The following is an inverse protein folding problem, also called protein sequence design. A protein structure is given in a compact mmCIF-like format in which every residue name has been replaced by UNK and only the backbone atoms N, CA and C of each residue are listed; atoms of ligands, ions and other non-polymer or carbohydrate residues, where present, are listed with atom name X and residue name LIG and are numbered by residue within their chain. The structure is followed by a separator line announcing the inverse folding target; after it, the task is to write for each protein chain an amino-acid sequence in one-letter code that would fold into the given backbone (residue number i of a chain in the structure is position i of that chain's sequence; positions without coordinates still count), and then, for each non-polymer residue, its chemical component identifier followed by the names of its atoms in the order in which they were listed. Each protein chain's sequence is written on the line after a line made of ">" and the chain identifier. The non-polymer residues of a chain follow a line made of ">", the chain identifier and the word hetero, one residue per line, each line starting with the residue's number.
data_IF_821076100964
#
_entry.id   IF_821076100964
#
_cell.length_a   1.000
_cell.length_b   1.000
_cell.length_c   1.000
_cell.angle_alpha   90.00
_cell.angle_beta   90.00
_cell.angle_gamma   90.00
#
_symmetry.space_group_name_H-M   'P 1'
#
loop_
_entity.id
_entity.type
_entity.pdbx_description
1 polymer ?
#
# COMPACT_ATOMS: atom_id res chain seq x y z
N UNK A 1 43.84 25.55 -40.39
CA UNK A 1 43.48 24.22 -40.44
C UNK A 1 43.33 24.10 -39.01
N UNK A 2 44.41 24.38 -38.26
CA UNK A 2 44.49 23.67 -37.09
C UNK A 2 43.89 24.81 -36.18
N UNK A 3 43.14 26.35 -35.90
CA UNK A 3 42.21 26.78 -35.25
C UNK A 3 41.10 26.37 -35.74
N UNK A 4 40.73 25.47 -36.61
CA UNK A 4 39.19 24.86 -37.15
C UNK A 4 39.43 23.39 -36.57
N UNK A 5 40.67 22.62 -36.49
CA UNK A 5 40.69 21.26 -35.16
C UNK A 5 40.55 21.59 -33.51
N UNK A 6 41.27 23.00 -33.37
CA UNK A 6 41.15 23.20 -31.59
C UNK A 6 39.88 23.41 -31.43
N UNK A 7 39.05 24.18 -32.33
CA UNK A 7 37.79 24.63 -32.08
C UNK A 7 36.49 23.06 -32.08
N UNK A 8 37.07 22.18 -32.68
CA UNK A 8 36.33 21.11 -33.07
C UNK A 8 36.80 20.54 -31.88
N UNK A 9 37.91 20.34 -30.92
CA UNK A 9 38.79 19.68 -30.30
C UNK A 9 37.77 20.12 -28.86
N UNK A 10 38.04 21.42 -28.67
CA UNK A 10 37.41 21.98 -27.60
C UNK A 10 35.64 21.80 -27.39
N UNK A 11 35.15 21.94 -28.84
CA UNK A 11 33.26 21.55 -27.91
C UNK A 11 33.18 20.38 -27.93
N UNK A 12 33.97 19.22 -28.80
CA UNK A 12 34.06 17.89 -27.96
C UNK A 12 34.41 17.43 -26.47
N UNK A 13 35.40 18.39 -25.98
CA UNK A 13 36.08 17.96 -24.68
C UNK A 13 34.79 18.76 -23.62
N UNK A 14 33.97 20.23 -24.37
CA UNK A 14 32.60 20.82 -23.35
C UNK A 14 31.64 19.40 -23.28
N UNK A 15 31.36 18.99 -24.52
CA UNK A 15 30.44 17.51 -24.83
C UNK A 15 30.72 16.55 -23.74
N UNK A 16 32.11 15.69 -24.10
CA UNK A 16 32.57 15.19 -22.83
C UNK A 16 32.33 15.38 -21.13
N UNK A 17 32.47 16.53 -21.11
CA UNK A 17 32.52 16.79 -19.88
C UNK A 17 30.81 17.20 -19.24
N UNK A 18 29.93 18.02 -20.12
CA UNK A 18 28.33 17.54 -19.56
C UNK A 18 28.16 16.46 -19.62
N UNK A 19 28.57 15.54 -20.56
CA UNK A 19 28.05 13.83 -20.56
C UNK A 19 28.22 13.75 -19.23
N UNK A 20 29.38 13.19 -18.82
CA UNK A 20 29.99 13.26 -17.49
C UNK A 20 29.81 13.88 -16.35
N UNK A 21 28.90 15.25 -16.36
CA UNK A 21 28.38 15.63 -15.28
C UNK A 21 26.78 15.59 -15.05
N UNK A 22 26.15 15.23 -16.42
CA UNK A 22 24.93 14.21 -16.41
C UNK A 22 24.78 12.79 -16.06
N UNK A 23 25.86 12.10 -16.31
CA UNK A 23 26.21 10.82 -15.62
C UNK A 23 25.88 10.94 -14.08
N UNK A 24 26.72 11.27 -13.70
CA UNK A 24 27.44 11.63 -12.51
C UNK A 24 25.83 12.52 -11.67
N UNK A 25 25.19 13.44 -12.13
CA UNK A 25 23.81 13.87 -11.71
C UNK A 25 22.75 12.62 -11.38
N UNK A 26 22.45 11.84 -12.23
CA UNK A 26 21.67 10.58 -12.54
C UNK A 26 22.23 9.45 -11.58
N UNK A 27 23.69 9.06 -11.41
CA UNK A 27 24.09 8.19 -10.29
C UNK A 27 24.00 8.80 -8.80
N UNK A 28 23.48 10.23 -8.63
CA UNK A 28 23.43 10.44 -7.23
C UNK A 28 22.23 10.70 -6.81
N UNK A 29 21.10 10.83 -8.20
CA UNK A 29 19.68 10.95 -7.83
C UNK A 29 19.11 9.55 -7.71
N UNK A 30 20.27 8.49 -8.18
CA UNK A 30 19.31 6.94 -7.99
C UNK A 30 19.85 6.62 -6.35
N UNK A 31 21.28 6.76 -6.12
CA UNK A 31 21.50 6.71 -4.72
C UNK A 31 20.56 7.50 -3.49
N UNK A 32 20.36 8.60 -3.82
CA UNK A 32 19.31 9.35 -3.17
C UNK A 32 17.94 8.79 -2.84
N UNK A 33 17.68 7.71 -3.89
CA UNK A 33 15.90 7.25 -3.66
C UNK A 33 16.14 5.60 -3.46
N UNK A 34 17.24 5.27 -4.16
CA UNK A 34 17.28 3.53 -3.86
C UNK A 34 17.15 3.34 -2.27
N UNK A 35 17.82 3.91 -1.48
CA UNK A 35 17.76 3.18 -0.08
C UNK A 35 16.92 3.43 0.65
N UNK A 36 15.73 4.33 -0.16
CA UNK A 36 14.23 4.74 0.52
C UNK A 36 13.16 3.73 -0.11
N UNK A 37 13.40 3.29 -0.95
CA UNK A 37 12.38 2.48 -1.79
C UNK A 37 11.95 1.42 -0.07
N UNK A 38 10.61 1.33 -0.21
CA UNK A 38 9.65 1.08 0.96
C UNK A 38 9.06 2.21 1.32
N UNK A 39 9.75 3.69 1.37
CA UNK A 39 9.40 4.54 2.32
C UNK A 39 8.09 5.26 1.37
N UNK A 40 7.39 6.13 2.23
CA UNK A 40 6.57 7.76 2.12
C UNK A 40 7.02 8.36 1.24
N UNK A 41 7.06 8.55 0.52
CA UNK A 41 7.51 10.49 -0.31
C UNK A 41 6.94 10.67 -0.59
N UNK A 42 7.28 12.52 -0.21
CA UNK A 42 6.26 13.59 -0.31
C UNK A 42 6.62 14.46 -1.89
N UNK A 43 5.79 15.00 -2.76
CA UNK A 43 6.20 15.79 -3.64
C UNK A 43 5.41 16.85 -4.39
N UNK A 44 5.28 17.32 -5.22
CA UNK A 44 3.99 17.94 -5.85
C UNK A 44 3.57 17.93 -7.13
N UNK A 45 2.40 17.23 -7.77
CA UNK A 45 2.59 16.60 -8.84
C UNK A 45 2.37 17.67 -10.11
N UNK A 46 3.07 17.98 -11.02
CA UNK A 46 4.13 18.56 -11.78
C UNK A 46 3.27 17.99 -13.01
N UNK A 47 2.76 17.25 -14.02
CA UNK A 47 2.30 17.35 -15.01
C UNK A 47 1.35 15.74 -15.25
N UNK A 48 0.56 15.70 -16.10
CA UNK A 48 0.16 14.40 -16.82
C UNK A 48 0.38 14.04 -18.10
N UNK A 49 0.82 13.44 -18.20
CA UNK A 49 1.16 11.90 -19.38
C UNK A 49 0.03 10.90 -19.84
N UNK A 50 -1.06 11.42 -20.56
CA UNK A 50 -1.83 10.32 -20.72
C UNK A 50 -2.67 10.27 -19.48
N UNK A 51 -2.07 9.32 -18.77
CA UNK A 51 -3.09 8.72 -17.45
C UNK A 51 -2.01 8.36 -16.18
N UNK A 52 -1.24 8.92 -16.30
CA UNK A 52 0.33 8.71 -15.91
C UNK A 52 0.36 10.22 -14.88
N UNK A 53 0.82 10.30 -13.79
CA UNK A 53 0.75 11.08 -13.12
C UNK A 53 2.71 11.43 -13.07
N UNK A 54 2.95 12.50 -13.26
CA UNK A 54 4.36 12.76 -12.49
C UNK A 54 4.32 13.80 -11.60
N UNK A 55 5.44 13.18 -10.84
CA UNK A 55 5.29 14.09 -9.40
C UNK A 55 6.53 13.98 -9.23
N UNK A 56 7.06 16.01 -9.57
CA UNK A 56 8.03 16.53 -8.34
C UNK A 56 8.43 16.43 -7.33
N UNK A 57 9.82 15.94 -6.96
CA UNK A 57 10.60 15.39 -6.01
C UNK A 57 11.55 16.49 -5.44
N UNK A 58 11.62 17.48 -6.33
CA UNK A 58 12.48 18.34 -5.78
C UNK A 58 14.21 18.16 -6.85
N UNK A 59 14.71 17.08 -6.12
CA UNK A 59 15.87 16.38 -7.19
C UNK A 59 15.70 15.56 -7.99
N UNK A 60 14.15 15.30 -8.58
CA UNK A 60 13.83 14.20 -9.41
C UNK A 60 12.78 14.17 -9.52
N UNK A 61 12.27 13.41 -10.80
CA UNK A 61 10.74 13.43 -11.27
C UNK A 61 10.41 11.90 -11.17
N UNK A 62 9.04 11.50 -10.46
CA UNK A 62 9.14 10.20 -10.10
C UNK A 62 7.27 10.09 -10.82
N UNK A 63 7.17 8.78 -11.38
CA UNK A 63 5.66 8.45 -12.22
C UNK A 63 5.44 7.89 -11.49
N UNK A 64 4.08 8.14 -11.22
CA UNK A 64 2.92 7.54 -10.34
C UNK A 64 1.61 6.86 -11.47
N UNK A 65 2.06 5.85 -12.24
CA UNK A 65 1.44 5.29 -13.30
C UNK A 65 -0.17 4.71 -12.89
N UNK A 66 -1.20 4.79 -14.01
CA UNK A 66 -2.42 4.81 -13.69
C UNK A 66 -2.89 3.62 -12.50
N UNK A 67 -2.22 2.87 -12.91
CA UNK A 67 -2.76 1.20 -12.39
C UNK A 67 -2.19 1.44 -10.61
N UNK A 68 -1.28 2.11 -10.14
CA UNK A 68 -0.65 2.62 -9.02
C UNK A 68 -1.70 3.75 -8.16
N UNK A 69 -2.65 4.29 -9.00
CA UNK A 69 -3.55 5.09 -8.36
C UNK A 69 -4.63 4.84 -7.96
N UNK A 70 -5.00 5.30 -6.76
CA UNK A 70 -6.05 5.38 -5.94
C UNK A 70 -7.22 5.63 -7.07
N UNK A 71 -8.23 4.70 -7.46
CA UNK A 71 -8.99 4.55 -7.90
C UNK A 71 -10.50 5.97 -7.80
N UNK A 72 -10.34 7.16 -7.97
CA UNK A 72 -11.71 7.78 -8.09
C UNK A 72 -10.86 8.96 -6.83
N UNK A 73 -9.74 8.86 -6.70
CA UNK A 73 -8.90 9.92 -5.91
C UNK A 73 -8.61 11.36 -6.94
N UNK A 74 -8.94 12.10 -6.69
CA UNK A 74 -8.56 13.35 -7.67
C UNK A 74 -6.74 13.95 -7.72
N UNK A 75 -6.65 14.25 -8.30
CA UNK A 75 -5.24 14.81 -8.43
C UNK A 75 -5.30 16.20 -9.98
N UNK A 76 -4.46 17.37 -9.38
CA UNK A 76 -4.29 18.48 -10.30
C UNK A 76 -2.96 18.65 -9.95
N UNK A 77 -2.17 19.40 -11.13
CA UNK A 77 -1.00 19.92 -11.12
C UNK A 77 -1.09 20.68 -9.92
N UNK A 78 0.78 21.06 -8.92
CA UNK A 78 0.59 21.35 -8.31
C UNK A 78 0.14 20.74 -7.06
N UNK A 79 -1.14 20.14 -6.51
CA UNK A 79 -0.98 19.63 -5.54
C UNK A 79 0.12 18.58 -4.93
N UNK A 80 -0.03 19.07 -3.43
CA UNK A 80 0.57 17.67 -3.14
C UNK A 80 0.26 16.75 -2.70
N UNK A 81 1.26 15.94 -2.95
CA UNK A 81 0.67 14.66 -2.78
C UNK A 81 1.91 13.59 -1.87
N UNK A 82 1.55 12.40 -1.62
CA UNK A 82 2.63 11.46 -0.75
C UNK A 82 1.99 10.23 -1.37
N UNK A 83 3.66 9.60 -1.72
CA UNK A 83 2.92 7.90 -2.27
C UNK A 83 4.15 6.79 -1.95
N UNK A 84 3.74 5.97 -1.62
CA UNK A 84 4.96 4.71 -1.39
C UNK A 84 5.76 4.60 -2.69
N UNK A 85 7.39 4.39 -2.76
CA UNK A 85 7.91 4.39 -2.65
C UNK A 85 8.09 3.08 -3.41
N UNK A 86 8.00 2.29 -4.42
CA UNK A 86 8.13 0.98 -5.43
C UNK A 86 8.99 0.42 -5.75
N UNK A 87 10.22 1.44 -6.40
CA UNK A 87 11.00 0.54 -7.03
C UNK A 87 11.72 2.03 -7.68
N UNK A 88 13.74 1.92 -7.59
CA UNK A 88 14.37 2.76 -8.26
C UNK A 88 14.86 1.77 -9.37
N UNK A 89 14.49 2.31 -10.58
CA UNK A 89 15.58 1.43 -11.46
C UNK A 89 15.94 2.41 -12.58
N UNK A 90 17.43 1.72 -12.26
CA UNK A 90 19.04 2.63 -13.65
C UNK A 90 18.13 2.76 -15.05
N UNK A 91 18.81 3.38 -15.55
CA UNK A 91 17.58 3.91 -17.52
C UNK A 91 18.82 4.21 -17.83
N UNK A 92 18.87 4.31 -19.26
CA UNK A 92 19.67 4.75 -19.71
C UNK A 92 19.83 6.54 -19.99
N UNK A 93 18.31 6.74 -19.48
CA UNK A 93 18.20 8.21 -19.08
C UNK A 93 18.19 8.45 -17.81
N UNK A 94 17.20 9.40 -17.60
CA UNK A 94 17.65 9.43 -15.51
C UNK A 94 16.58 8.31 -14.74
N UNK A 95 17.05 7.94 -13.51
CA UNK A 95 16.68 6.74 -13.19
C UNK A 95 15.17 6.86 -13.13
N UNK A 96 14.29 5.37 -13.35
CA UNK A 96 13.20 5.37 -13.23
C UNK A 96 12.20 5.05 -11.75
N UNK A 97 11.67 5.98 -11.11
CA UNK A 97 11.43 6.16 -9.72
C UNK A 97 9.97 5.70 -9.41
N UNK A 98 9.63 4.83 -9.18
CA UNK A 98 8.44 4.05 -9.23
C UNK A 98 7.61 4.28 -8.29
N UNK A 99 6.02 5.02 -7.90
CA UNK A 99 5.45 5.33 -6.82
C UNK A 99 4.18 4.70 -6.99
N UNK A 100 3.50 4.61 -5.84
CA UNK A 100 2.45 4.03 -5.78
C UNK A 100 1.72 4.81 -4.43
N UNK A 101 -0.21 4.46 -4.77
CA UNK A 101 -0.59 5.15 -3.59
C UNK A 101 -1.73 3.87 -3.56
N UNK A 102 -1.96 2.71 -4.65
CA UNK A 102 -2.54 1.80 -4.42
C UNK A 102 -1.91 0.23 -3.55
N UNK A 103 -0.37 0.38 -3.50
CA UNK A 103 -0.07 -0.49 -3.04
C UNK A 103 -0.12 -1.03 -1.49
N UNK A 104 -0.35 -2.04 -1.13
CA UNK A 104 -0.38 -2.66 -0.06
C UNK A 104 0.02 -1.38 1.48
N UNK A 105 1.31 -2.01 1.24
CA UNK A 105 2.51 -1.34 1.98
C UNK A 105 2.07 0.45 2.10
N UNK A 106 1.46 1.43 1.27
CA UNK A 106 1.05 2.17 1.59
C UNK A 106 0.27 2.52 2.85
N UNK A 107 -0.43 1.39 3.15
CA UNK A 107 -1.36 1.60 4.20
C UNK A 107 -0.21 1.12 5.33
N UNK A 108 0.54 0.34 4.98
CA UNK A 108 1.43 0.06 6.71
C UNK A 108 2.50 1.60 6.56
N UNK A 109 2.94 1.83 5.97
CA UNK A 109 3.82 3.60 5.90
C UNK A 109 2.93 4.30 6.51
N UNK A 110 1.67 4.33 6.24
CA UNK A 110 0.78 5.11 6.53
C UNK A 110 0.60 5.25 8.23
N UNK A 111 0.45 3.90 8.15
CA UNK A 111 0.10 3.31 9.88
C UNK A 111 1.08 3.28 10.77
N UNK A 112 2.18 3.12 10.18
CA UNK A 112 3.84 3.27 10.60
C UNK A 112 3.75 4.97 11.20
N UNK A 113 3.68 5.69 10.54
CA UNK A 113 3.50 7.31 10.69
C UNK A 113 2.82 7.84 11.93
N UNK A 114 2.15 6.80 11.84
CA UNK A 114 0.39 7.33 12.53
C UNK A 114 0.38 6.63 14.23
N UNK A 115 0.87 5.55 14.26
CA UNK A 115 0.94 4.83 15.19
C UNK A 115 2.78 4.34 15.88
N UNK A 116 2.90 5.03 16.56
CA UNK A 116 3.92 5.14 17.50
C UNK A 116 4.79 3.85 17.67
N UNK A 117 3.90 3.06 18.23
CA UNK A 117 4.39 1.80 18.30
C UNK A 117 4.52 0.70 17.61
N UNK A 118 3.86 0.97 16.10
CA UNK A 118 4.25 0.46 15.02
C UNK A 118 6.10 0.66 14.62
N UNK A 119 6.06 2.23 14.78
CA UNK A 119 7.55 2.31 14.63
C UNK A 119 8.48 1.95 15.66
N UNK A 120 7.93 1.79 16.88
CA UNK A 120 8.97 1.38 17.68
C UNK A 120 9.43 0.13 17.51
N UNK A 121 8.59 -0.81 17.27
CA UNK A 121 8.35 -2.40 16.98
C UNK A 121 7.48 -3.27 17.94
N UNK A 122 6.59 -2.46 18.64
CA UNK A 122 5.78 -3.15 20.00
C UNK A 122 4.63 -3.49 19.39
N UNK A 123 4.20 -2.69 18.07
CA UNK A 123 3.35 -3.35 17.24
C UNK A 123 3.45 -3.95 15.81
N UNK A 124 2.85 -4.62 15.56
CA UNK A 124 3.28 -5.52 14.36
C UNK A 124 2.10 -5.52 13.01
N UNK A 125 2.03 -4.82 12.07
CA UNK A 125 1.32 -5.30 10.75
C UNK A 125 2.16 -6.74 10.17
N UNK A 126 1.23 -7.70 10.21
CA UNK A 126 1.25 -8.89 9.79
C UNK A 126 0.95 -9.44 8.81
N UNK A 127 -0.37 -8.65 8.45
CA UNK A 127 -0.98 -8.74 6.53
C UNK A 127 -1.75 -7.53 6.65
N UNK A 128 -1.99 -7.44 5.32
CA UNK A 128 -3.14 -6.19 4.11
C UNK A 128 -3.77 -7.06 3.16
N UNK A 129 -4.49 -6.98 3.30
CA UNK A 129 -5.69 -7.30 2.35
C UNK A 129 -6.56 -6.14 1.58
N UNK A 130 -6.11 -6.03 0.65
CA UNK A 130 -6.58 -3.98 0.07
C UNK A 130 -7.36 -4.16 -0.99
N UNK A 131 -8.33 -3.05 -0.94
CA UNK A 131 -9.24 -2.65 -2.38
C UNK A 131 -8.95 -1.42 -2.22
N UNK A 132 -7.65 -1.17 -3.28
CA UNK A 132 -7.60 0.66 -3.15
C UNK A 132 -8.72 1.83 -3.45
N UNK A 133 -8.80 2.49 -2.40
CA UNK A 133 -9.72 2.87 -2.26
C UNK A 133 -11.24 3.30 -1.78
N UNK A 134 -11.31 2.00 -1.73
CA UNK A 134 -12.59 1.35 -0.91
C UNK A 134 -12.38 0.79 0.52
N UNK A 135 -11.70 -0.26 0.74
CA UNK A 135 -11.23 -0.99 2.08
C UNK A 135 -10.18 -1.64 2.38
N UNK A 136 -9.42 -2.07 3.09
CA UNK A 136 -8.86 -2.65 3.57
C UNK A 136 -8.80 -3.15 4.65
N UNK A 137 -8.34 -4.16 5.01
CA UNK A 137 -8.09 -4.98 6.06
C UNK A 137 -6.43 -5.19 6.53
N UNK A 138 -6.55 -4.96 7.98
CA UNK A 138 -5.10 -4.87 8.07
C UNK A 138 -5.00 -5.43 9.65
N UNK A 139 -4.59 -6.66 9.41
CA UNK A 139 -4.06 -7.28 10.89
C UNK A 139 -2.91 -6.80 11.50
N UNK A 140 -2.71 -6.73 12.67
CA UNK A 140 -1.83 -6.59 13.80
C UNK A 140 -1.93 -7.28 15.09
N UNK A 141 -0.93 -7.58 15.13
CA UNK A 141 -0.33 -8.27 16.76
C UNK A 141 0.38 -7.48 17.48
N UNK A 142 0.56 -7.19 18.89
CA UNK A 142 1.45 -6.76 20.10
C UNK A 142 2.27 -8.25 20.17
N UNK A 143 3.34 -7.93 20.02
CA UNK A 143 4.46 -8.36 20.86
C UNK A 143 4.30 -8.01 22.41
N UNK A 144 4.25 -7.25 23.18
CA UNK A 144 3.82 -6.79 24.65
C UNK A 144 2.18 -7.42 24.83
N UNK A 145 2.09 -8.32 25.85
CA UNK A 145 0.70 -8.81 25.83
C UNK A 145 0.13 -8.15 26.81
N UNK A 146 0.52 -6.63 27.60
CA UNK A 146 -0.29 -5.67 28.19
C UNK A 146 -0.20 -4.45 26.96
N UNK A 147 -0.45 -4.75 25.82
CA UNK A 147 -0.50 -3.60 24.48
C UNK A 147 -1.61 -4.30 24.01
N UNK A 148 -3.29 -3.96 23.78
CA UNK A 148 -4.20 -4.08 22.79
C UNK A 148 -3.57 -3.40 21.87
N UNK A 149 -3.24 -4.72 20.59
CA UNK A 149 -2.97 -4.11 19.30
C UNK A 149 -3.95 -3.33 18.49
N UNK A 150 -5.65 -3.71 18.60
CA UNK A 150 -6.34 -2.69 18.03
C UNK A 150 -6.71 -1.78 18.52
N UNK A 151 -7.17 -1.86 19.72
CA UNK A 151 -7.45 -0.26 20.31
C UNK A 151 -6.22 0.81 19.83
N UNK A 152 -4.95 0.03 20.36
CA UNK A 152 -3.62 1.21 20.26
C UNK A 152 -3.90 2.07 18.47
N UNK A 153 -3.93 0.75 17.41
CA UNK A 153 -3.98 1.56 16.30
C UNK A 153 -5.23 2.14 16.18
N UNK A 154 -6.08 2.16 16.68
CA UNK A 154 -7.75 2.83 16.75
C UNK A 154 -7.41 4.33 16.99
N UNK A 155 -6.52 4.52 18.26
CA UNK A 155 -6.76 5.83 19.15
C UNK A 155 -8.07 5.97 19.89
N UNK A 156 -8.07 7.04 20.31
CA UNK A 156 -9.09 8.02 21.14
C UNK A 156 -10.01 8.07 20.22
N UNK A 157 -11.31 7.07 20.59
CA UNK A 157 -12.46 7.51 19.50
C UNK A 157 -12.32 7.00 17.88
N UNK A 158 -11.22 6.45 17.69
CA UNK A 158 -10.73 6.17 16.37
C UNK A 158 -9.69 7.48 15.60
N UNK A 159 -9.30 8.23 16.16
CA UNK A 159 -8.48 9.55 16.22
C UNK A 159 -7.37 9.08 15.05
N UNK A 160 -6.52 7.96 15.35
CA UNK A 160 -5.10 7.74 14.42
C UNK A 160 -6.17 7.08 13.13
N UNK A 161 -6.42 6.08 13.43
CA UNK A 161 -7.39 5.56 12.04
C UNK A 161 -7.96 6.41 11.06
N UNK A 162 -8.29 7.39 11.21
CA UNK A 162 -9.25 8.52 10.70
C UNK A 162 -7.80 9.45 9.71
N UNK A 163 -6.90 9.24 10.38
CA UNK A 163 -6.15 10.23 9.79
C UNK A 163 -5.60 9.43 8.33
N UNK A 164 -4.78 8.51 8.93
CA UNK A 164 -5.05 7.04 7.15
C UNK A 164 -6.28 7.01 6.47
N UNK A 165 -7.26 6.68 6.91
CA UNK A 165 -7.99 6.85 5.87
C UNK A 165 -8.29 7.92 4.90
N UNK A 166 -8.23 8.85 5.76
CA UNK A 166 -8.51 10.48 5.12
C UNK A 166 -7.37 10.55 4.24
N UNK A 167 -6.23 10.73 4.19
CA UNK A 167 -4.63 10.10 3.63
C UNK A 167 -5.29 9.30 2.37
N UNK A 168 -5.70 7.96 2.46
CA UNK A 168 -6.18 7.39 1.72
C UNK A 168 -7.73 7.76 0.71
N UNK A 169 -8.18 8.78 0.81
CA UNK A 169 -9.36 9.22 0.00
C UNK A 169 -10.68 8.83 0.70
N UNK A 170 -10.77 8.39 1.70
CA UNK A 170 -12.20 7.88 2.14
C UNK A 170 -11.76 6.21 2.12
N UNK A 171 -11.16 5.70 1.94
CA UNK A 171 -10.82 4.19 1.87
C UNK A 171 -11.22 3.81 3.41
N UNK A 172 -11.69 2.66 3.97
CA UNK A 172 -12.27 1.98 5.11
C UNK A 172 -11.03 1.42 5.61
N UNK A 173 -10.65 1.41 6.78
CA UNK A 173 -9.58 0.84 7.65
C UNK A 173 -10.33 0.10 8.40
N UNK A 174 -10.12 -1.62 8.60
CA UNK A 174 -10.55 -2.83 9.48
C UNK A 174 -9.78 -3.47 9.89
N UNK A 175 -9.19 -3.00 11.26
CA UNK A 175 -7.95 -3.46 11.97
C UNK A 175 -8.34 -4.54 12.88
N UNK A 176 -7.97 -5.95 12.23
CA UNK A 176 -8.03 -7.33 12.78
C UNK A 176 -7.12 -7.58 13.79
N UNK A 177 -7.26 -8.47 14.78
CA UNK A 177 -6.45 -9.16 15.75
C UNK A 177 -5.63 -10.37 15.19
N UNK A 178 -4.33 -10.36 14.97
CA UNK A 178 -3.63 -11.08 14.00
C UNK A 178 -3.85 -12.57 14.88
N UNK A 179 -3.81 -13.79 13.91
CA UNK A 179 -3.40 -15.00 14.96
C UNK A 179 -2.63 -16.03 14.03
N UNK A 180 -2.27 -17.13 14.49
CA UNK A 180 -1.56 -17.77 14.27
C UNK A 180 -2.25 -18.87 13.32
N UNK A 181 -3.26 -19.06 13.78
CA UNK A 181 -4.14 -20.21 13.68
C UNK A 181 -5.38 -19.74 12.48
N UNK A 182 -5.50 -20.36 11.42
CA UNK A 182 -5.98 -19.50 10.54
C UNK A 182 -7.67 -19.83 10.96
N UNK A 183 -8.20 -20.34 11.51
CA UNK A 183 -9.60 -20.57 11.97
C UNK A 183 -9.85 -19.22 12.88
N UNK A 184 -8.68 -19.14 14.36
CA UNK A 184 -9.11 -17.81 14.88
C UNK A 184 -8.73 -16.45 14.37
N UNK A 185 -7.69 -16.12 12.75
CA UNK A 185 -8.04 -15.27 11.86
C UNK A 185 -9.18 -15.40 11.22
N UNK A 186 -9.53 -16.74 10.49
CA UNK A 186 -10.54 -16.47 9.86
C UNK A 186 -11.55 -15.65 10.26
N UNK A 187 -11.90 -15.49 11.71
CA UNK A 187 -12.97 -15.14 12.83
C UNK A 187 -13.05 -13.97 12.66
N UNK A 188 -11.56 -13.51 13.39
CA UNK A 188 -11.43 -11.77 13.33
C UNK A 188 -11.34 -11.20 11.90
N UNK A 189 -11.01 -11.55 10.58
CA UNK A 189 -11.09 -11.12 9.54
C UNK A 189 -12.72 -10.86 9.15
N UNK A 190 -13.56 -11.73 9.66
CA UNK A 190 -14.99 -11.69 9.16
C UNK A 190 -15.72 -10.62 9.97
N UNK A 191 -15.06 -10.43 11.01
CA UNK A 191 -15.83 -9.23 11.31
C UNK A 191 -16.38 -7.99 10.68
N UNK A 192 -17.67 -7.33 10.90
CA UNK A 192 -18.36 -7.62 12.32
C UNK A 192 -19.36 -9.11 12.66
N UNK A 193 -19.16 -9.44 11.22
CA UNK A 193 -20.09 -10.73 11.33
C UNK A 193 -19.44 -11.84 12.27
N UNK A 194 -20.69 -12.58 12.85
CA UNK A 194 -19.88 -13.67 13.82
C UNK A 194 -19.94 -14.97 13.30
N UNK A 195 -19.28 -15.74 13.46
CA UNK A 195 -18.84 -16.99 13.14
C UNK A 195 -19.59 -18.24 14.33
N UNK A 196 -20.03 -19.28 13.53
CA UNK A 196 -20.66 -20.32 14.24
C UNK A 196 -19.47 -21.05 14.48
N UNK A 197 -19.17 -21.90 12.93
CA UNK A 197 -18.11 -22.27 12.48
C UNK A 197 -17.50 -22.54 11.36
N UNK A 198 -16.03 -23.21 11.24
CA UNK A 198 -15.15 -23.05 10.75
C UNK A 198 -14.94 -24.24 9.90
N UNK A 199 -15.10 -24.99 9.04
CA UNK A 199 -14.18 -25.94 8.27
C UNK A 199 -13.41 -26.08 7.28
N UNK A 200 -12.25 -26.27 7.85
CA UNK A 200 -10.60 -25.95 6.92
C UNK A 200 -10.56 -27.25 6.00
N UNK A 201 -10.18 -26.78 5.12
CA UNK A 201 -9.76 -27.93 3.66
C UNK A 201 -8.21 -27.62 3.39
N UNK A 202 -7.26 -27.60 4.56
CA UNK A 202 -5.93 -27.03 3.93
C UNK A 202 -5.60 -27.71 2.91
N UNK A 203 -5.74 -29.31 2.36
CA UNK A 203 -5.44 -29.17 1.03
C UNK A 203 -5.60 -28.76 -0.03
N UNK A 204 -6.56 -28.12 -0.03
CA UNK A 204 -7.18 -27.19 -1.30
C UNK A 204 -7.15 -25.69 -1.06
N UNK A 205 -6.90 -25.45 -0.03
CA UNK A 205 -7.01 -24.02 0.26
C UNK A 205 -8.35 -23.51 0.49
N UNK A 206 -9.16 -24.01 0.97
CA UNK A 206 -10.59 -23.84 0.97
C UNK A 206 -11.03 -23.98 3.02
N UNK A 207 -12.26 -22.91 2.78
CA UNK A 207 -12.81 -22.61 4.06
C UNK A 207 -14.16 -22.17 4.02
N UNK A 208 -14.91 -23.42 4.29
CA UNK A 208 -16.58 -23.41 4.62
C UNK A 208 -16.62 -22.62 6.15
N UNK A 209 -17.81 -21.21 6.15
CA UNK A 209 -17.99 -20.80 7.52
C UNK A 209 -19.32 -20.64 7.40
N UNK A 210 -19.85 -20.97 8.35
CA UNK A 210 -21.25 -20.88 9.08
C UNK A 210 -21.51 -19.57 9.58
N UNK A 211 -22.43 -18.77 9.49
CA UNK A 211 -22.72 -17.59 10.44
C UNK A 211 -24.24 -17.61 10.32
N UNK A 212 -24.66 -17.03 11.29
CA UNK A 212 -26.40 -16.41 12.05
C UNK A 212 -26.93 -16.17 10.35
N UNK A 213 -28.04 -16.53 10.26
CA UNK A 213 -28.83 -16.25 8.97
C UNK A 213 -28.86 -15.20 8.86
N UNK A 214 -29.27 -14.43 10.10
CA UNK A 214 -29.71 -12.60 9.72
C UNK A 214 -28.39 -11.68 9.70
N UNK A 215 -26.95 -12.51 9.62
CA UNK A 215 -25.29 -12.09 9.57
C UNK A 215 -24.58 -12.18 8.53
N UNK A 216 -26.09 -13.20 7.51
CA UNK A 216 -24.99 -13.49 6.23
C UNK A 216 -24.65 -12.75 4.81
N UNK A 217 -25.50 -11.42 5.08
CA UNK A 217 -25.44 -10.50 4.11
C UNK A 217 -24.38 -9.66 5.06
N UNK A 218 -23.91 -9.34 6.17
CA UNK A 218 -23.26 -8.75 6.80
C UNK A 218 -21.53 -9.17 6.76
N UNK A 219 -21.96 -10.85 6.52
CA UNK A 219 -20.54 -11.50 6.55
C UNK A 219 -20.05 -11.50 4.79
N UNK A 220 -20.88 -11.74 4.12
CA UNK A 220 -21.01 -11.73 2.15
C UNK A 220 -20.24 -9.65 2.21
N UNK A 221 -21.18 -8.87 2.77
CA UNK A 221 -20.88 -7.33 2.52
C UNK A 221 -21.23 -6.77 1.29
N UNK A 222 -21.00 -5.65 1.50
CA UNK A 222 -21.40 -5.07 -0.08
C UNK A 222 -20.66 -5.49 -1.30
N UNK A 223 -21.29 -6.35 -2.58
CA UNK A 223 -20.83 -6.95 -3.62
C UNK A 223 -19.32 -8.24 -3.23
N UNK A 224 -19.74 -8.66 -2.18
CA UNK A 224 -18.96 -9.52 -1.57
C UNK A 224 -17.48 -9.10 -1.03
N UNK A 225 -17.31 -8.03 -1.31
CA UNK A 225 -16.43 -7.24 -0.49
C UNK A 225 -15.63 -7.82 0.78
N UNK A 226 -16.41 -7.67 1.94
CA UNK A 226 -16.01 -8.69 2.98
C UNK A 226 -14.86 -10.22 2.94
N UNK A 227 -15.87 -10.77 2.71
CA UNK A 227 -15.21 -11.90 2.27
C UNK A 227 -14.38 -12.39 1.15
N UNK A 228 -14.32 -11.12 0.46
CA UNK A 228 -13.01 -11.38 -0.69
C UNK A 228 -11.90 -10.85 -0.25
N UNK A 229 -12.31 -10.11 0.87
CA UNK A 229 -11.03 -9.22 1.64
C UNK A 229 -10.25 -10.34 2.60
N UNK A 230 -11.26 -10.76 3.13
CA UNK A 230 -10.79 -11.87 4.34
C UNK A 230 -10.46 -13.11 2.78
N UNK A 231 -10.96 -13.76 2.32
CA UNK A 231 -10.04 -14.49 1.20
C UNK A 231 -8.33 -14.36 0.88
N UNK A 232 -8.16 -12.95 0.42
CA UNK A 232 -7.29 -12.51 0.45
C UNK A 232 -6.37 -12.41 1.63
N UNK A 233 -7.18 -11.92 2.80
CA UNK A 233 -6.15 -11.92 4.41
C UNK A 233 -5.84 -12.98 4.60
N UNK A 234 -6.34 -14.29 4.56
CA UNK A 234 -6.25 -15.53 4.69
C UNK A 234 -5.33 -16.61 4.04
N UNK A 235 -5.44 -16.50 2.44
CA UNK A 235 -5.26 -16.88 1.53
C UNK A 235 -6.13 -18.03 0.77
N UNK A 236 -7.01 -18.04 1.39
CA UNK A 236 -8.14 -19.47 1.32
C UNK A 236 -9.16 -19.13 0.86
N UNK A 237 -9.77 -19.54 -0.70
CA UNK A 237 -10.98 -19.84 -1.29
C UNK A 237 -12.29 -19.54 0.46
N UNK A 238 -13.10 -18.81 0.19
CA UNK A 238 -14.39 -18.77 1.44
C UNK A 238 -15.34 -18.86 1.34
N UNK A 239 -16.05 -19.72 1.49
CA UNK A 239 -17.56 -20.03 1.06
C UNK A 239 -18.21 -19.82 2.51
N UNK A 240 -19.02 -18.96 2.49
CA UNK A 240 -19.30 -18.10 3.42
C UNK A 240 -21.57 -18.50 3.22
N UNK A 241 -21.96 -19.24 4.07
CA UNK A 241 -23.34 -19.69 3.96
C UNK A 241 -23.90 -19.59 5.71
N UNK A 242 -25.30 -19.84 5.40
CA UNK A 242 -26.22 -19.83 6.93
C UNK A 242 -26.67 -21.24 7.55
N UNK A 243 -27.27 -21.81 8.67
CA UNK A 243 -27.37 -23.29 8.83
C UNK A 243 -28.99 -23.51 8.20
N UNK A 244 -29.76 -21.87 7.62
CA UNK A 244 -30.80 -22.44 6.26
C UNK A 244 -30.49 -22.73 5.00
N UNK A 245 -29.45 -21.86 4.81
CA UNK A 245 -29.37 -22.33 3.67
C UNK A 245 -28.21 -23.80 3.41
N UNK A 246 -27.53 -23.97 4.20
CA UNK A 246 -27.04 -25.25 4.21
C UNK A 246 -27.51 -26.50 3.91
N UNK A 247 -29.38 -26.63 4.79
CA UNK A 247 -30.37 -26.98 5.06
C UNK A 247 -31.23 -27.63 3.71
N UNK A 248 -30.83 -27.05 3.23
CA UNK A 248 -31.69 -26.72 1.60
C UNK A 248 -31.28 -27.17 0.54
#
# INVERSE_FOLDING_TARGET
>A
ELARFGRIATKKAEEAIRQAITRKKRDIVYDLFINRVGEIISGSIHRFEGKDVWVNLGDAEAILPNSERIPGERYHAGDRIRAYLVSVERTQGDPRILLSRAHPEFVHQLLRLEVPEIEEGTLVVRRIAREAGRRSKVAVESLDPNVDAVGTCVGAGGARVRVVTRELSGEKIDLVRWSDSIEQLLRNSLEPASVISVDLDDKNHKAKVIVPDDELSLAIGKGGQNVRLTAKMIGYDIEVTSPSEEAS
#
